data_IF_822792964023
#
_entry.id   IF_822792964023
#
_cell.length_a   1.000
_cell.length_b   1.000
_cell.length_c   1.000
_cell.angle_alpha   90.00
_cell.angle_beta   90.00
_cell.angle_gamma   90.00
#
_symmetry.space_group_name_H-M   'P 1'
#
loop_
_entity.id
_entity.type
_entity.pdbx_description
1 polymer ?
#
# COMPACT_ATOMS: atom_id res chain seq x y z
N UNK A 1 29.68 -46.89 38.99
CA UNK A 1 28.39 -46.70 38.10
C UNK A 1 27.60 -45.22 39.04
N UNK A 2 27.44 -44.21 38.52
CA UNK A 2 26.79 -43.51 38.47
C UNK A 2 26.97 -41.87 37.37
N UNK A 3 26.30 -42.18 36.05
CA UNK A 3 26.40 -41.03 35.12
C UNK A 3 24.88 -40.27 35.57
N UNK A 4 25.03 -38.97 35.92
CA UNK A 4 23.62 -38.44 35.74
C UNK A 4 23.41 -37.99 34.25
N UNK A 5 22.74 -38.01 33.82
CA UNK A 5 22.12 -37.85 32.49
C UNK A 5 21.45 -36.14 33.01
N UNK A 6 22.18 -34.79 32.35
CA UNK A 6 21.27 -33.95 32.86
C UNK A 6 20.49 -33.36 31.50
N UNK A 7 19.16 -33.03 32.10
CA UNK A 7 18.12 -32.70 31.43
C UNK A 7 18.64 -31.65 30.78
N UNK A 8 18.43 -31.65 29.20
CA UNK A 8 18.18 -30.26 28.43
C UNK A 8 16.63 -29.51 28.29
N UNK A 9 17.04 -28.71 28.86
CA UNK A 9 15.95 -27.53 28.92
C UNK A 9 16.50 -26.47 27.81
N UNK A 10 15.02 -26.42 27.27
CA UNK A 10 15.50 -25.38 26.06
C UNK A 10 15.90 -23.88 26.37
N UNK A 11 16.74 -23.40 25.75
CA UNK A 11 17.60 -22.35 26.19
C UNK A 11 16.70 -21.04 25.49
N UNK A 12 16.37 -20.39 26.43
CA UNK A 12 15.32 -18.70 26.17
C UNK A 12 16.36 -18.11 25.06
N UNK A 13 15.44 -17.93 24.17
CA UNK A 13 15.92 -17.17 23.20
C UNK A 13 16.28 -15.90 23.78
N UNK A 14 17.39 -15.60 24.27
CA UNK A 14 18.18 -13.84 24.81
C UNK A 14 19.55 -14.06 24.11
N UNK A 15 19.40 -12.87 23.38
CA UNK A 15 19.73 -11.64 23.19
C UNK A 15 21.58 -11.68 21.86
N UNK A 16 21.08 -12.38 20.87
CA UNK A 16 22.34 -12.97 20.28
C UNK A 16 21.73 -12.70 18.72
N UNK A 17 20.91 -11.26 19.00
CA UNK A 17 20.35 -10.83 17.48
C UNK A 17 20.55 -9.52 17.11
N UNK A 18 20.88 -8.85 18.71
CA UNK A 18 21.22 -7.42 18.73
C UNK A 18 22.15 -7.30 19.56
N UNK A 19 23.42 -7.84 18.89
CA UNK A 19 24.63 -7.25 19.75
C UNK A 19 26.16 -7.38 19.26
N UNK A 20 26.26 -6.24 18.33
CA UNK A 20 27.97 -5.59 18.32
C UNK A 20 27.79 -4.46 18.12
N UNK A 21 28.16 -3.52 20.25
CA UNK A 21 28.97 -2.55 19.25
C UNK A 21 28.41 -0.82 19.46
N UNK A 22 28.34 -0.57 20.53
CA UNK A 22 28.25 0.80 21.04
C UNK A 22 29.84 1.86 20.51
N UNK A 23 29.16 3.05 20.34
CA UNK A 23 30.55 4.24 20.12
C UNK A 23 30.84 4.37 18.74
N UNK A 24 31.28 5.94 17.97
CA UNK A 24 30.68 7.07 18.22
C UNK A 24 29.77 7.96 17.53
N UNK A 25 28.74 8.33 17.47
CA UNK A 25 27.91 9.81 17.96
C UNK A 25 26.37 9.27 17.44
N UNK A 26 25.68 10.21 17.85
CA UNK A 26 24.42 10.32 17.61
C UNK A 26 24.16 11.17 16.69
N UNK A 27 23.68 10.31 15.49
CA UNK A 27 22.56 10.85 13.80
C UNK A 27 21.89 11.37 14.29
N UNK A 28 20.97 12.49 13.82
CA UNK A 28 19.95 12.87 13.85
C UNK A 28 18.96 13.01 12.81
N UNK A 29 17.78 11.64 12.64
CA UNK A 29 16.57 11.76 12.09
C UNK A 29 15.57 11.98 13.26
N UNK A 30 14.28 12.26 12.81
CA UNK A 30 12.95 12.75 13.59
C UNK A 30 12.56 11.16 14.04
N UNK A 31 12.41 9.97 13.60
CA UNK A 31 12.48 8.90 13.79
C UNK A 31 13.51 8.00 14.80
N UNK A 32 13.34 7.59 15.87
CA UNK A 32 14.79 6.82 16.59
C UNK A 32 14.67 5.49 15.74
N UNK A 33 13.84 4.67 15.42
CA UNK A 33 13.92 3.66 14.32
C UNK A 33 14.84 3.78 12.94
N UNK A 34 14.10 4.71 12.17
CA UNK A 34 15.14 4.63 10.74
C UNK A 34 16.73 5.32 11.26
N UNK A 35 16.78 6.16 12.37
CA UNK A 35 17.98 6.35 12.60
C UNK A 35 18.90 5.29 13.17
N UNK A 36 17.95 4.06 13.88
CA UNK A 36 18.49 2.81 14.15
C UNK A 36 19.34 1.66 12.54
N UNK A 37 18.27 1.56 11.86
CA UNK A 37 18.48 1.30 10.84
C UNK A 37 19.33 2.04 9.87
N UNK A 38 19.30 2.74 9.70
CA UNK A 38 20.28 3.76 8.86
C UNK A 38 21.83 3.32 9.11
N UNK A 39 21.86 3.82 10.67
CA UNK A 39 23.57 3.44 11.06
C UNK A 39 23.79 1.84 10.77
N UNK A 40 22.85 1.39 10.80
CA UNK A 40 23.54 -0.58 10.97
C UNK A 40 24.10 -0.44 9.42
N UNK A 41 23.46 0.07 8.54
CA UNK A 41 23.54 0.09 7.35
C UNK A 41 24.95 0.88 6.54
N UNK A 42 24.93 1.74 7.36
CA UNK A 42 26.27 2.65 7.23
C UNK A 42 27.44 1.95 8.28
N UNK A 43 27.48 1.22 9.15
CA UNK A 43 28.78 0.60 9.29
C UNK A 43 29.27 -0.74 8.96
N UNK A 44 27.80 -2.05 8.28
CA UNK A 44 28.09 -2.00 7.99
C UNK A 44 28.47 -2.09 6.20
N UNK A 45 28.41 -1.22 5.88
CA UNK A 45 29.08 -0.79 4.19
C UNK A 45 30.54 -0.46 4.47
N UNK A 46 30.89 0.49 5.76
CA UNK A 46 32.11 0.62 6.28
C UNK A 46 33.03 -0.71 6.26
N UNK A 47 32.17 -1.54 7.57
CA UNK A 47 32.83 -3.11 7.48
C UNK A 47 33.49 -3.97 6.45
N UNK A 48 32.37 -3.82 5.34
CA UNK A 48 32.86 -4.54 4.15
C UNK A 48 34.07 -3.68 2.91
N UNK A 49 33.96 -2.29 3.35
CA UNK A 49 35.04 -1.76 2.43
C UNK A 49 36.43 -1.59 2.91
N UNK A 50 36.81 -1.82 4.95
CA UNK A 50 37.86 -2.50 5.38
C UNK A 50 37.90 -3.38 4.96
N UNK A 51 37.16 -4.74 5.09
CA UNK A 51 37.85 -6.27 4.92
C UNK A 51 38.45 -6.42 3.51
N UNK A 52 37.64 -5.61 2.66
CA UNK A 52 39.01 -5.53 0.92
C UNK A 52 40.60 -5.77 1.16
N UNK A 53 40.87 -5.06 2.05
CA UNK A 53 42.68 -4.93 2.60
C UNK A 53 42.89 -6.39 3.23
N UNK A 54 42.03 -7.01 3.54
CA UNK A 54 41.91 -8.67 4.09
C UNK A 54 41.65 -10.10 3.58
N UNK A 55 41.12 -9.43 2.80
CA UNK A 55 40.18 -10.83 1.95
C UNK A 55 40.30 -10.76 0.64
N UNK A 56 40.88 -11.76 -0.76
CA UNK A 56 40.57 -12.07 -1.88
C UNK A 56 38.93 -11.67 -2.53
N UNK A 57 38.55 -10.87 -2.88
CA UNK A 57 37.38 -10.46 -3.79
C UNK A 57 37.45 -10.62 -4.83
N UNK A 58 36.38 -10.81 -5.78
CA UNK A 58 35.81 -10.94 -7.30
C UNK A 58 36.17 -9.36 -7.69
N UNK A 59 36.24 -9.02 -8.68
CA UNK A 59 36.16 -7.45 -9.28
C UNK A 59 34.88 -7.00 -9.06
N UNK A 60 33.81 -7.92 -9.11
CA UNK A 60 32.08 -7.65 -9.45
C UNK A 60 32.15 -7.07 -7.72
N UNK A 61 32.51 -8.12 -7.06
CA UNK A 61 32.09 -7.96 -5.45
C UNK A 61 33.17 -6.46 -5.10
N UNK A 62 34.13 -6.10 -5.42
CA UNK A 62 34.84 -5.07 -5.42
C UNK A 62 34.43 -4.03 -5.52
N UNK A 63 33.10 -4.02 -6.56
CA UNK A 63 32.49 -2.85 -7.42
C UNK A 63 31.50 -2.51 -6.48
N UNK A 64 30.86 -3.62 -6.11
CA UNK A 64 29.17 -3.29 -5.46
C UNK A 64 29.80 -3.20 -4.01
N UNK A 65 30.74 -3.27 -3.65
CA UNK A 65 31.43 -2.73 -1.98
C UNK A 65 31.67 -1.47 -1.90
N UNK A 66 32.51 -0.64 -3.26
CA UNK A 66 32.68 0.44 -3.15
C UNK A 66 31.33 1.20 -3.99
N UNK A 67 30.26 0.66 -4.48
CA UNK A 67 29.04 1.69 -4.67
C UNK A 67 28.16 1.82 -3.55
N UNK A 68 28.07 0.60 -2.62
CA UNK A 68 27.14 0.89 -1.65
C UNK A 68 27.55 1.90 -0.99
N UNK A 69 29.12 2.25 -0.73
CA UNK A 69 29.31 3.58 -0.03
C UNK A 69 28.69 5.26 -0.26
N UNK A 70 28.01 4.76 -1.69
CA UNK A 70 27.35 6.12 -2.37
C UNK A 70 26.34 6.41 -1.52
N UNK A 71 25.28 4.85 -1.21
CA UNK A 71 23.90 4.46 -0.58
C UNK A 71 23.92 4.89 0.88
N UNK A 72 25.21 5.12 1.56
CA UNK A 72 25.11 5.07 3.01
C UNK A 72 26.43 6.18 3.00
N UNK A 73 26.70 7.02 2.64
CA UNK A 73 27.72 8.19 2.38
C UNK A 73 28.45 8.70 3.48
N UNK A 74 27.85 9.16 5.06
CA UNK A 74 28.30 9.42 6.14
C UNK A 74 28.17 8.85 7.44
N UNK A 75 28.70 9.27 8.78
CA UNK A 75 27.96 9.67 9.82
C UNK A 75 27.67 10.51 10.35
N UNK A 76 25.90 11.27 9.86
CA UNK A 76 25.66 12.10 9.92
C UNK A 76 24.98 12.88 10.87
N UNK A 77 24.68 14.23 11.36
CA UNK A 77 23.80 14.48 11.60
C UNK A 77 23.00 15.76 11.35
N UNK A 78 22.30 14.96 10.39
CA UNK A 78 21.07 16.14 9.74
C UNK A 78 20.17 15.29 8.85
N UNK A 79 19.01 15.63 8.61
CA UNK A 79 17.75 15.27 7.83
C UNK A 79 18.03 14.10 6.19
N UNK A 80 18.24 13.01 6.26
CA UNK A 80 18.73 12.47 5.41
C UNK A 80 18.23 12.87 3.87
N UNK A 81 19.24 13.71 2.89
CA UNK A 81 18.78 13.71 1.71
C UNK A 81 18.88 12.72 0.78
N UNK A 82 17.53 12.17 0.81
CA UNK A 82 17.09 10.72 -0.05
C UNK A 82 17.86 11.26 -1.82
N UNK A 83 16.85 12.50 -2.19
CA UNK A 83 17.37 12.62 -3.66
C UNK A 83 18.87 12.42 -3.91
N UNK A 84 19.55 13.66 -3.22
CA UNK A 84 21.17 13.30 -3.70
C UNK A 84 21.61 12.15 -3.37
N UNK A 85 21.46 11.40 -2.63
CA UNK A 85 21.82 10.24 -1.84
C UNK A 85 21.78 8.92 -2.95
N UNK A 86 20.32 8.75 -3.35
CA UNK A 86 19.65 8.06 -4.32
C UNK A 86 20.31 8.18 -5.57
N UNK A 87 20.53 9.46 -5.82
CA UNK A 87 21.43 9.79 -7.66
C UNK A 87 22.64 9.31 -7.51
N UNK A 88 23.55 9.64 -6.06
CA UNK A 88 24.74 9.32 -5.90
C UNK A 88 24.73 8.22 -6.39
N UNK A 89 24.25 6.88 -5.22
CA UNK A 89 24.23 5.52 -5.56
C UNK A 89 24.15 4.97 -7.09
N UNK A 90 22.53 5.49 -7.62
CA UNK A 90 22.21 5.12 -9.15
C UNK A 90 23.42 5.16 -10.22
N UNK A 91 23.92 7.09 -9.75
CA UNK A 91 25.47 7.15 -10.79
C UNK A 91 26.40 6.05 -10.58
N UNK A 92 27.07 5.93 -9.87
CA UNK A 92 28.12 4.84 -8.93
C UNK A 92 27.57 3.29 -9.92
N UNK A 93 26.45 3.08 -9.16
CA UNK A 93 25.88 1.16 -9.81
C UNK A 93 25.71 1.76 -11.27
N UNK A 94 25.84 2.62 -12.01
CA UNK A 94 25.79 2.51 -13.94
C UNK A 94 27.34 2.02 -14.20
N UNK A 95 28.36 2.46 -13.25
CA UNK A 95 29.97 2.30 -13.52
C UNK A 95 29.53 0.60 -13.58
N UNK A 96 29.32 0.32 -12.31
CA UNK A 96 29.29 -1.21 -11.88
C UNK A 96 28.56 -1.94 -13.24
N UNK A 97 27.50 -1.24 -13.56
CA UNK A 97 26.62 -2.04 -14.57
C UNK A 97 27.17 -2.09 -16.19
N UNK A 98 28.22 -1.12 -16.34
CA UNK A 98 28.82 -0.68 -17.49
C UNK A 98 29.78 -1.84 -17.42
N UNK A 99 30.57 -2.40 -16.17
CA UNK A 99 31.64 -3.13 -16.64
C UNK A 99 31.11 -4.41 -16.26
N UNK A 100 29.79 -4.65 -15.81
CA UNK A 100 29.41 -6.10 -15.33
C UNK A 100 27.88 -6.79 -15.48
N UNK A 101 27.37 -5.80 -16.34
CA UNK A 101 25.82 -5.76 -16.22
C UNK A 101 25.62 -6.76 -17.34
N UNK A 102 26.47 -6.82 -18.53
CA UNK A 102 25.86 -8.02 -19.68
C UNK A 102 26.13 -9.68 -19.51
N UNK A 103 26.77 -9.59 -18.38
CA UNK A 103 27.29 -10.81 -17.62
C UNK A 103 26.56 -11.62 -16.60
N UNK A 104 26.18 -10.30 -15.31
CA UNK A 104 25.65 -10.34 -14.26
C UNK A 104 24.24 -10.38 -14.13
N UNK A 105 23.34 -10.89 -13.74
CA UNK A 105 21.67 -10.50 -13.95
C UNK A 105 21.50 -9.60 -12.28
N UNK A 106 22.36 -10.41 -11.54
CA UNK A 106 22.39 -9.67 -10.07
C UNK A 106 23.04 -7.79 -10.21
N UNK A 107 23.55 -7.72 -10.79
CA UNK A 107 24.25 -6.17 -11.00
C UNK A 107 23.10 -5.64 -11.82
N UNK A 108 22.81 -5.96 -13.04
CA UNK A 108 21.27 -5.11 -13.94
C UNK A 108 20.01 -5.48 -12.53
N UNK A 109 20.24 -6.21 -11.40
CA UNK A 109 19.06 -6.09 -10.67
C UNK A 109 19.39 -4.94 -10.08
N UNK A 110 20.24 -4.76 -9.08
CA UNK A 110 20.39 -4.08 -8.09
C UNK A 110 20.72 -2.02 -9.04
N UNK A 111 21.29 -2.16 -10.56
CA UNK A 111 21.27 -1.12 -11.20
C UNK A 111 20.03 -0.41 -11.40
N UNK A 112 19.04 -1.60 -11.86
CA UNK A 112 17.39 -1.22 -12.01
C UNK A 112 16.70 -0.41 -10.71
N UNK A 113 17.31 -1.53 -9.53
CA UNK A 113 16.39 -0.80 -8.13
C UNK A 113 17.10 0.53 -7.79
N UNK A 114 18.54 1.04 -8.15
CA UNK A 114 19.09 2.19 -7.52
C UNK A 114 18.26 3.22 -8.53
N UNK A 115 17.89 3.01 -9.51
CA UNK A 115 17.36 4.05 -10.84
C UNK A 115 15.77 4.13 -10.16
N UNK A 116 15.12 3.30 -10.16
CA UNK A 116 13.78 3.11 -9.30
C UNK A 116 13.72 4.38 -8.74
N UNK A 117 14.57 3.99 -7.45
CA UNK A 117 14.98 5.10 -6.16
C UNK A 117 14.79 6.01 -6.72
N UNK A 118 15.21 6.66 -7.52
CA UNK A 118 15.88 8.06 -8.21
C UNK A 118 14.09 8.65 -8.25
N UNK A 119 13.03 8.21 -8.70
CA UNK A 119 11.98 8.93 -9.03
C UNK A 119 10.69 7.49 -8.14
N UNK A 120 10.66 7.58 -6.85
CA UNK A 120 9.73 6.39 -6.26
C UNK A 120 8.62 7.22 -7.05
N UNK A 121 7.59 6.32 -7.35
CA UNK A 121 6.46 6.46 -7.66
C UNK A 121 5.69 7.32 -8.89
N UNK A 122 6.95 7.51 -9.62
CA UNK A 122 7.34 8.94 -10.62
C UNK A 122 7.58 8.62 -11.99
N UNK A 123 7.48 7.14 -12.28
CA UNK A 123 8.38 6.30 -13.74
C UNK A 123 7.07 6.59 -14.54
N UNK A 124 5.77 6.34 -14.17
CA UNK A 124 4.44 6.66 -15.42
C UNK A 124 3.71 7.81 -15.21
N UNK A 125 2.91 8.69 -15.74
CA UNK A 125 2.05 9.23 -15.90
C UNK A 125 0.59 8.06 -15.22
N UNK A 126 -0.12 8.84 -14.21
CA UNK A 126 -1.02 7.92 -13.76
C UNK A 126 -2.09 7.70 -14.66
N UNK A 127 -2.08 8.96 -15.32
CA UNK A 127 -3.33 9.20 -16.55
C UNK A 127 -3.09 8.05 -17.56
N UNK A 128 -2.43 8.22 -18.58
CA UNK A 128 -2.02 8.01 -19.38
C UNK A 128 -1.40 7.01 -19.83
N UNK A 129 -0.70 5.96 -18.50
CA UNK A 129 0.45 5.07 -18.19
C UNK A 129 1.57 5.22 -19.01
N UNK A 130 1.52 6.21 -19.62
CA UNK A 130 2.85 6.40 -20.66
C UNK A 130 3.91 7.53 -19.20
N UNK A 131 5.00 6.36 -19.52
CA UNK A 131 6.29 7.20 -18.96
C UNK A 131 6.03 8.13 -18.69
N UNK A 132 7.05 8.94 -17.59
CA UNK A 132 7.05 10.42 -17.34
C UNK A 132 8.40 10.57 -18.06
N UNK A 133 8.18 11.86 -18.45
CA UNK A 133 9.34 12.69 -19.49
C UNK A 133 10.68 12.50 -18.07
N UNK A 134 11.98 12.44 -18.43
CA UNK A 134 12.41 12.88 -17.44
C UNK A 134 13.12 11.84 -16.49
N UNK A 135 11.85 10.72 -16.04
CA UNK A 135 12.35 9.79 -15.32
C UNK A 135 12.97 8.77 -15.73
N UNK A 136 13.80 7.75 -14.95
CA UNK A 136 14.82 7.08 -15.27
C UNK A 136 14.13 5.89 -15.89
N UNK A 137 12.74 5.79 -16.75
CA UNK A 137 11.95 4.60 -16.85
C UNK A 137 12.65 3.88 -18.24
N UNK A 138 13.03 5.03 -19.14
CA UNK A 138 13.55 4.07 -20.17
C UNK A 138 14.81 3.57 -19.82
N UNK A 139 15.73 4.04 -19.22
CA UNK A 139 17.27 3.31 -18.66
C UNK A 139 16.43 2.28 -17.92
N UNK A 140 15.82 2.26 -17.07
CA UNK A 140 15.33 0.52 -16.38
C UNK A 140 14.39 -0.55 -16.65
N UNK A 141 13.68 0.33 -18.35
CA UNK A 141 13.24 -0.68 -19.22
C UNK A 141 14.02 -0.73 -20.29
N UNK A 142 15.36 -0.46 -20.66
CA UNK A 142 16.18 -1.32 -21.15
C UNK A 142 16.77 -2.63 -20.43
N UNK A 143 16.64 -2.13 -19.28
CA UNK A 143 17.23 -3.70 -18.33
C UNK A 143 16.20 -4.14 -18.01
N UNK A 144 14.86 -3.91 -18.17
CA UNK A 144 13.44 -4.67 -17.54
C UNK A 144 12.23 -4.66 -18.49
N UNK A 145 11.46 -5.25 -18.72
CA UNK A 145 10.04 -5.51 -19.25
C UNK A 145 9.43 -5.51 -18.07
N UNK A 146 8.25 -4.23 -17.64
CA UNK A 146 7.78 -3.96 -16.61
C UNK A 146 6.36 -4.02 -16.82
N UNK A 147 5.75 -4.32 -15.55
CA UNK A 147 4.13 -4.52 -14.97
C UNK A 147 3.56 -3.16 -15.86
N UNK A 148 3.39 -1.81 -15.88
CA UNK A 148 2.77 -0.38 -15.63
C UNK A 148 2.73 -0.35 -18.13
N UNK A 149 3.41 -1.30 -18.52
CA UNK A 149 3.05 -1.53 -19.79
C UNK A 149 2.26 -1.39 -20.30
N UNK A 150 1.58 -1.10 -21.31
CA UNK A 150 0.38 -1.43 -22.22
C UNK A 150 -0.18 -2.73 -22.51
N UNK A 151 0.93 -4.04 -22.11
CA UNK A 151 0.82 -5.09 -21.96
C UNK A 151 1.58 -6.11 -20.65
N UNK A 152 0.56 -5.67 -19.56
CA UNK A 152 1.11 -6.47 -18.07
C UNK A 152 0.91 -7.66 -18.61
N UNK A 153 0.69 -8.65 -19.33
CA UNK A 153 0.45 -10.11 -19.60
C UNK A 153 1.80 -10.28 -20.28
N UNK A 154 2.70 -9.92 -20.28
CA UNK A 154 4.40 -10.09 -20.70
C UNK A 154 4.85 -10.60 -19.61
N UNK A 155 4.60 -9.61 -18.67
CA UNK A 155 5.12 -9.79 -16.77
C UNK A 155 4.57 -11.05 -15.96
N UNK A 156 3.50 -12.04 -16.42
CA UNK A 156 2.92 -12.50 -15.50
C UNK A 156 3.94 -14.12 -15.47
N UNK A 157 4.57 -14.16 -16.30
CA UNK A 157 5.94 -15.89 -15.98
C UNK A 157 6.82 -15.42 -14.84
N UNK A 158 7.36 -13.91 -15.12
CA UNK A 158 7.66 -13.42 -13.90
C UNK A 158 7.47 -13.55 -12.59
N UNK A 159 6.51 -12.85 -12.49
CA UNK A 159 5.09 -13.00 -11.46
C UNK A 159 5.36 -14.16 -11.12
N UNK A 160 4.65 -15.29 -12.11
CA UNK A 160 4.59 -16.29 -11.22
C UNK A 160 5.75 -17.36 -11.03
N UNK A 161 7.10 -16.57 -11.31
CA UNK A 161 8.36 -17.55 -10.71
C UNK A 161 8.91 -16.51 -9.05
N UNK A 162 8.21 -15.51 -8.87
CA UNK A 162 8.04 -14.55 -7.56
C UNK A 162 7.28 -15.23 -6.85
N UNK A 163 6.14 -15.95 -6.62
CA UNK A 163 5.08 -16.82 -6.27
C UNK A 163 5.97 -17.89 -5.75
N UNK A 164 5.92 -17.89 -4.03
CA UNK A 164 6.49 -19.25 -3.51
C UNK A 164 7.92 -19.13 -3.49
N UNK A 165 9.11 -18.15 -3.88
CA UNK A 165 10.13 -18.00 -4.43
C UNK A 165 10.56 -17.82 -2.84
N UNK A 166 10.23 -17.37 -1.49
CA UNK A 166 10.26 -17.45 0.03
C UNK A 166 8.84 -17.23 0.33
N UNK A 167 8.28 -18.32 0.89
CA UNK A 167 6.98 -19.01 1.59
C UNK A 167 6.52 -17.86 2.37
N UNK A 168 7.63 -17.52 3.07
CA UNK A 168 7.01 -16.39 4.62
C UNK A 168 7.46 -15.50 4.27
N UNK A 169 7.21 -14.41 3.18
CA UNK A 169 7.60 -13.51 2.59
C UNK A 169 6.16 -12.64 2.32
N UNK A 170 5.23 -12.50 2.76
CA UNK A 170 3.81 -12.10 2.71
C UNK A 170 4.07 -10.94 1.61
N UNK A 171 4.99 -10.10 1.92
CA UNK A 171 4.36 -8.72 0.46
C UNK A 171 5.27 -9.56 -0.58
N UNK A 172 6.07 -10.80 -1.05
CA UNK A 172 6.43 -11.58 -2.05
C UNK A 172 5.45 -12.42 -2.91
N UNK A 173 4.27 -13.03 -1.78
CA UNK A 173 3.21 -13.49 -2.37
C UNK A 173 2.49 -12.07 -2.89
N UNK A 174 1.84 -10.65 -2.25
CA UNK A 174 1.17 -9.82 -2.65
C UNK A 174 1.63 -9.79 -4.27
N UNK A 175 2.82 -9.03 -4.17
CA UNK A 175 3.50 -8.35 -5.16
C UNK A 175 2.63 -9.03 -6.92
N UNK A 176 2.83 -9.84 -7.40
CA UNK A 176 2.67 -10.88 -8.68
C UNK A 176 0.44 -10.42 -8.26
N UNK A 177 0.16 -10.17 -7.30
CA UNK A 177 -1.15 -9.41 -7.68
C UNK A 177 -1.91 -8.63 -8.12
N UNK A 178 -1.08 -7.73 -8.48
CA UNK A 178 -1.09 -6.38 -8.80
C UNK A 178 -1.68 -6.19 -10.18
N UNK A 179 -0.58 -7.18 -11.34
CA UNK A 179 -0.96 -8.06 -12.48
C UNK A 179 -1.97 -8.65 -12.50
N UNK A 180 -2.57 -9.45 -11.66
CA UNK A 180 -3.45 -10.41 -11.53
C UNK A 180 -4.91 -9.55 -11.47
N UNK A 181 -5.17 -8.45 -10.97
CA UNK A 181 -5.93 -7.53 -10.94
C UNK A 181 -6.04 -6.69 -12.34
N UNK A 182 -4.94 -6.67 -12.66
CA UNK A 182 -4.94 -5.96 -14.22
C UNK A 182 -5.17 -6.63 -15.07
N UNK A 183 -5.05 -7.65 -15.64
CA UNK A 183 -5.29 -8.82 -16.16
C UNK A 183 -6.84 -9.37 -15.96
N UNK A 184 -7.64 -9.11 -14.74
CA UNK A 184 -8.68 -9.46 -14.68
C UNK A 184 -8.64 -11.00 -13.77
N UNK A 185 -7.48 -11.46 -13.53
CA UNK A 185 -7.45 -13.29 -12.69
C UNK A 185 -7.35 -12.86 -11.43
N UNK A 186 -8.90 -12.01 -10.96
CA UNK A 186 -9.15 -12.11 -9.16
C UNK A 186 -8.83 -13.39 -8.66
N UNK A 187 -9.28 -14.52 -9.08
CA UNK A 187 -9.26 -16.11 -8.74
C UNK A 187 -7.79 -15.96 -7.95
N UNK A 188 -6.80 -15.86 -9.06
CA UNK A 188 -5.27 -15.71 -8.67
C UNK A 188 -4.55 -14.71 -7.62
N UNK A 189 -5.42 -13.54 -7.80
CA UNK A 189 -5.14 -12.57 -6.80
C UNK A 189 -5.30 -13.25 -5.46
N UNK A 190 -6.92 -13.31 -5.51
CA UNK A 190 -7.63 -14.05 -3.77
C UNK A 190 -6.02 -15.15 -3.18
N UNK A 191 -6.16 -16.41 -4.04
CA UNK A 191 -5.34 -17.42 -4.02
C UNK A 191 -3.53 -17.04 -3.12
N UNK A 192 -3.19 -15.58 -3.70
CA UNK A 192 -1.80 -15.33 -3.89
C UNK A 192 -2.02 -14.32 -2.28
N UNK A 193 -2.94 -13.36 -2.49
CA UNK A 193 -3.01 -12.91 -1.12
C UNK A 193 -3.25 -13.64 -0.32
N UNK A 194 -4.42 -14.85 -0.52
CA UNK A 194 -4.62 -15.34 1.06
C UNK A 194 -3.03 -16.43 1.41
N UNK A 195 -2.26 -16.75 0.97
CA UNK A 195 -0.83 -17.04 1.04
C UNK A 195 0.09 -16.18 1.38
N UNK A 196 0.16 -14.74 1.37
CA UNK A 196 0.64 -13.59 1.85
C UNK A 196 -0.42 -13.29 3.59
N UNK A 197 -1.11 -13.28 3.55
CA UNK A 197 -2.06 -13.01 4.60
C UNK A 197 -1.14 -14.59 5.66
N UNK A 198 -1.58 -15.52 5.34
CA UNK A 198 -0.99 -16.71 6.14
C UNK A 198 0.52 -16.53 6.64
N UNK A 199 1.70 -15.84 5.56
CA UNK A 199 2.83 -15.60 5.75
C UNK A 199 3.15 -14.41 6.88
N UNK A 200 2.22 -13.65 6.92
CA UNK A 200 2.05 -12.50 7.66
C UNK A 200 1.88 -12.73 9.23
N UNK A 201 0.81 -13.26 9.07
CA UNK A 201 0.11 -14.31 10.40
C UNK A 201 1.35 -14.52 11.26
N UNK A 202 2.19 -15.62 10.69
CA UNK A 202 3.10 -15.87 11.49
C UNK A 202 3.86 -14.83 11.77
N UNK A 203 4.48 -14.08 10.85
CA UNK A 203 5.46 -12.60 11.25
C UNK A 203 4.53 -12.29 12.34
N UNK A 204 3.31 -11.66 12.90
CA UNK A 204 2.63 -11.09 13.67
C UNK A 204 2.69 -12.19 14.67
N UNK A 205 2.77 -13.09 14.91
CA UNK A 205 2.51 -14.02 15.91
C UNK A 205 4.33 -14.19 16.74
N UNK A 206 4.66 -13.85 16.05
CA UNK A 206 6.46 -13.86 16.66
C UNK A 206 6.86 -12.31 17.19
N UNK A 207 6.42 -11.32 16.18
CA UNK A 207 6.66 -10.38 16.19
C UNK A 207 6.35 -9.50 17.05
N UNK A 208 4.73 -9.46 17.28
CA UNK A 208 3.67 -8.51 17.53
C UNK A 208 3.36 -7.49 16.45
N UNK A 209 2.35 -6.78 17.12
CA UNK A 209 1.66 -6.18 15.87
C UNK A 209 1.79 -4.03 15.94
N UNK A 210 2.70 -3.96 16.84
CA UNK A 210 3.14 -2.52 17.28
C UNK A 210 4.54 -2.32 16.52
N UNK A 211 4.34 -2.52 14.95
CA UNK A 211 5.42 -2.17 14.36
C UNK A 211 5.25 -1.49 13.17
N UNK A 212 5.64 -1.07 12.28
CA UNK A 212 5.37 -0.21 10.68
C UNK A 212 5.43 -1.58 10.15
N UNK A 213 5.95 -2.66 10.00
CA UNK A 213 5.11 -3.84 9.07
C UNK A 213 3.96 -4.44 9.27
N UNK A 214 2.97 -3.91 10.11
CA UNK A 214 2.03 -4.36 10.34
C UNK A 214 0.73 -3.36 8.77
N UNK A 215 1.62 -2.01 8.59
CA UNK A 215 0.76 -1.72 7.47
C UNK A 215 1.17 -2.47 6.02
N UNK A 216 1.90 -3.14 6.62
CA UNK A 216 2.68 -4.43 5.00
C UNK A 216 1.30 -5.68 5.23
N UNK A 217 0.90 -5.85 6.50
CA UNK A 217 0.20 -7.03 6.40
C UNK A 217 -1.41 -6.47 6.05
N UNK A 218 -1.23 -5.11 6.39
CA UNK A 218 -2.68 -4.83 6.23
C UNK A 218 -3.07 -4.60 4.79
N UNK A 219 -2.00 -4.04 4.02
CA UNK A 219 -2.02 -3.79 2.29
C UNK A 219 -2.58 -4.99 1.73
N UNK A 220 -1.94 -6.09 2.31
CA UNK A 220 -2.16 -7.51 1.68
C UNK A 220 -3.21 -8.37 2.07
N UNK A 221 -3.99 -7.86 2.82
CA UNK A 221 -5.24 -8.22 3.54
C UNK A 221 -6.17 -7.22 2.23
N UNK A 222 -5.79 -5.69 2.60
CA UNK A 222 -7.15 -4.85 1.69
C UNK A 222 -7.00 -5.08 0.05
N UNK A 223 -5.85 -6.29 -0.41
CA UNK A 223 -5.71 -6.42 -1.59
C UNK A 223 -6.74 -7.39 -1.95
N UNK A 224 -6.82 -8.40 -0.87
CA UNK A 224 -7.38 -9.98 -0.16
C UNK A 224 -9.10 -9.30 -0.70
N UNK A 225 -9.00 -8.55 0.33
CA UNK A 225 -10.73 -7.79 0.41
C UNK A 225 -10.83 -7.10 -1.17
N UNK A 226 -10.34 -6.24 -1.91
CA UNK A 226 -10.48 -5.87 -3.24
C UNK A 226 -10.67 -6.80 -4.35
N UNK A 227 -9.52 -7.66 -4.28
CA UNK A 227 -9.82 -8.78 -5.42
C UNK A 227 -11.34 -9.78 -5.02
N UNK A 228 -11.74 -9.95 -4.05
CA UNK A 228 -12.97 -10.87 -3.62
C UNK A 228 -14.04 -9.70 -3.99
N UNK A 229 -13.74 -8.60 -4.03
CA UNK A 229 -15.19 -7.81 -3.86
C UNK A 229 -15.22 -7.52 -5.49
N UNK A 230 -14.08 -7.50 -6.58
CA UNK A 230 -14.31 -7.79 -7.88
C UNK A 230 -14.72 -9.05 -8.55
N UNK A 231 -14.33 -10.26 -7.87
CA UNK A 231 -14.16 -11.54 -7.90
C UNK A 231 -16.33 -11.49 -7.58
N UNK A 232 -16.83 -11.02 -7.06
CA UNK A 232 -18.14 -10.66 -6.20
C UNK A 232 -18.00 -11.86 -5.83
N UNK A 233 -17.08 -12.29 -4.65
CA UNK A 233 -17.70 -12.91 -3.47
C UNK A 233 -17.67 -12.14 -2.20
N UNK A 234 -18.71 -11.88 -1.70
CA UNK A 234 -19.00 -11.72 -0.83
C UNK A 234 -19.02 -11.82 0.58
N UNK A 235 -18.99 -13.33 0.71
CA UNK A 235 -18.44 -14.28 1.95
C UNK A 235 -16.60 -14.22 1.61
N UNK A 236 -16.03 -14.12 0.81
CA UNK A 236 -14.37 -14.12 1.14
C UNK A 236 -14.10 -12.74 1.65
N UNK A 237 -14.52 -11.75 0.91
CA UNK A 237 -14.31 -10.46 1.45
C UNK A 237 -14.49 -9.96 2.93
N UNK A 238 -16.22 -10.17 3.21
CA UNK A 238 -16.18 -10.14 4.79
C UNK A 238 -15.47 -10.97 5.54
N UNK A 239 -15.21 -12.28 5.31
CA UNK A 239 -14.16 -12.70 5.99
C UNK A 239 -12.96 -12.13 6.10
N UNK A 240 -11.89 -11.78 5.26
CA UNK A 240 -10.62 -11.19 5.30
C UNK A 240 -11.15 -10.05 5.43
N UNK A 241 -11.74 -9.39 5.39
CA UNK A 241 -12.12 -7.55 6.43
C UNK A 241 -12.50 -7.61 7.50
N UNK A 242 -12.97 -9.07 7.89
CA UNK A 242 -12.99 -9.51 9.59
C UNK A 242 -11.47 -9.66 10.20
N UNK A 243 -10.68 -10.47 9.57
CA UNK A 243 -9.86 -10.88 9.90
C UNK A 243 -8.58 -9.71 10.18
N UNK A 244 -8.77 -8.44 9.03
CA UNK A 244 -8.03 -7.39 8.74
C UNK A 244 -8.39 -6.87 10.21
N UNK A 245 -9.82 -6.08 10.63
CA UNK A 245 -9.97 -5.79 11.27
C UNK A 245 -9.61 -5.99 12.77
N UNK A 246 -9.88 -7.41 13.46
CA UNK A 246 -9.22 -7.89 13.98
C UNK A 246 -7.52 -8.16 14.72
N UNK A 247 -6.89 -8.16 13.60
CA UNK A 247 -5.26 -7.30 13.73
C UNK A 247 -4.95 -5.74 13.64
N UNK A 248 -6.27 -5.25 13.87
CA UNK A 248 -5.93 -3.80 14.50
C UNK A 248 -7.01 -3.24 15.47
N UNK A 249 -6.03 -3.56 16.43
CA UNK A 249 -6.60 -3.13 18.01
C UNK A 249 -6.17 -1.88 18.53
N UNK A 250 -7.14 -1.20 19.61
CA UNK A 250 -6.60 -0.05 20.09
C UNK A 250 -5.02 0.01 20.38
N UNK A 251 -4.44 -0.78 21.52
CA UNK A 251 -3.01 -0.66 21.87
C UNK A 251 -2.18 -0.63 20.42
N UNK A 252 -2.52 -1.30 19.25
CA UNK A 252 -1.84 -0.66 18.10
C UNK A 252 -1.99 0.65 17.78
N UNK A 253 -3.62 1.24 17.40
CA UNK A 253 -3.43 2.28 16.45
C UNK A 253 -3.03 3.10 18.08
N UNK A 254 -3.01 3.08 19.20
CA UNK A 254 -2.45 4.00 20.07
C UNK A 254 -1.26 4.18 20.02
N UNK A 255 -0.29 3.15 19.18
CA UNK A 255 1.34 3.75 19.37
C UNK A 255 1.62 5.17 18.58
N UNK A 256 2.43 6.00 19.15
CA UNK A 256 2.76 7.26 19.01
C UNK A 256 3.88 7.23 18.00
N UNK A 257 5.02 6.24 18.50
CA UNK A 257 6.09 6.30 17.40
C UNK A 257 6.16 4.95 16.94
N UNK A 258 6.27 4.49 15.80
CA UNK A 258 5.30 5.67 14.73
C UNK A 258 4.07 5.73 14.89
N UNK A 259 3.56 6.95 14.36
CA UNK A 259 2.22 7.29 15.08
C UNK A 259 1.41 6.55 14.07
N UNK A 260 1.04 4.74 14.78
CA UNK A 260 -0.09 3.92 13.80
C UNK A 260 -1.16 4.30 13.46
N UNK A 261 -1.76 5.11 14.19
CA UNK A 261 -2.98 5.53 13.67
C UNK A 261 -2.95 6.26 12.69
N UNK A 262 -2.20 7.30 12.56
CA UNK A 262 -1.87 8.11 10.97
C UNK A 262 -2.13 7.16 9.76
N UNK A 263 -1.38 5.66 9.50
CA UNK A 263 -0.69 5.20 8.62
C UNK A 263 -1.81 4.01 8.72
N UNK A 264 -2.31 3.42 9.88
CA UNK A 264 -3.51 2.05 9.85
C UNK A 264 -4.91 2.58 10.24
N UNK A 265 -5.05 3.35 10.52
CA UNK A 265 -6.18 3.91 10.79
C UNK A 265 -7.60 4.23 9.62
N UNK A 266 -7.52 4.19 8.50
CA UNK A 266 -8.20 3.90 7.26
C UNK A 266 -8.88 2.50 7.36
N UNK A 267 -7.82 1.15 7.70
CA UNK A 267 -8.35 0.15 7.03
C UNK A 267 -9.30 -0.53 7.95
N UNK A 268 -9.91 0.50 8.91
CA UNK A 268 -10.86 0.05 9.96
C UNK A 268 -12.24 0.88 9.15
N UNK A 269 -12.40 1.77 7.94
CA UNK A 269 -12.97 2.26 7.42
C UNK A 269 -13.16 1.38 5.93
N UNK A 270 -12.44 0.17 5.65
CA UNK A 270 -12.90 -0.31 4.33
C UNK A 270 -14.25 -1.12 3.80
N UNK A 271 -15.02 -1.64 5.38
CA UNK A 271 -15.90 -2.23 5.72
C UNK A 271 -17.55 -1.32 5.06
N UNK A 272 -17.44 -0.24 5.30
CA UNK A 272 -18.45 0.46 4.69
C UNK A 272 -18.50 0.46 3.21
N UNK A 273 -17.20 0.18 2.07
CA UNK A 273 -17.19 -0.10 0.96
C UNK A 273 -17.32 -1.39 0.24
N UNK A 274 -17.08 -2.32 1.53
CA UNK A 274 -17.71 -3.90 1.13
C UNK A 274 -18.95 -3.66 1.45
N UNK A 275 -19.91 -3.53 2.03
CA UNK A 275 -21.21 -3.12 2.46
C UNK A 275 -21.72 -2.56 1.07
N UNK A 276 -21.38 -1.49 0.53
CA UNK A 276 -22.17 -0.59 -0.39
C UNK A 276 -21.73 -1.63 -1.62
N UNK A 277 -20.60 -2.11 -2.05
CA UNK A 277 -20.44 -2.45 -3.49
C UNK A 277 -21.45 -3.69 -3.21
N UNK A 278 -21.88 -4.35 -2.30
CA UNK A 278 -22.67 -5.88 -2.39
C UNK A 278 -24.12 -5.35 -1.97
N UNK A 279 -24.36 -4.01 -1.79
CA UNK A 279 -25.78 -3.63 -1.77
C UNK A 279 -26.21 -3.83 -0.31
N UNK A 280 -25.60 -4.21 0.83
CA UNK A 280 -25.65 -4.37 1.98
C UNK A 280 -26.62 -3.10 2.95
N UNK A 281 -27.25 -2.86 2.76
CA UNK A 281 -27.84 -1.10 3.08
C UNK A 281 -28.09 -1.00 4.26
N UNK A 282 -28.99 -2.61 4.85
CA UNK A 282 -29.54 -2.84 5.68
C UNK A 282 -28.19 -2.81 7.26
N UNK A 283 -27.49 -3.40 6.66
CA UNK A 283 -25.84 -3.60 7.83
C UNK A 283 -25.82 -2.06 7.98
N UNK A 284 -25.27 -1.28 6.39
CA UNK A 284 -24.67 -0.24 7.17
C UNK A 284 -25.51 1.05 7.32
N UNK A 285 -27.16 0.74 7.56
CA UNK A 285 -27.89 1.61 8.55
C UNK A 285 -27.26 0.95 9.69
N UNK A 286 -27.55 -0.03 10.25
CA UNK A 286 -27.60 -0.89 11.31
C UNK A 286 -25.75 -0.65 11.59
N UNK A 287 -24.99 -0.23 10.72
CA UNK A 287 -23.16 -0.24 11.35
C UNK A 287 -23.19 0.76 12.54
N UNK A 288 -23.03 0.34 13.98
CA UNK A 288 -22.81 1.19 15.10
C UNK A 288 -21.17 2.24 14.38
N UNK A 289 -21.35 3.31 15.69
CA UNK A 289 -20.35 4.38 15.52
C UNK A 289 -19.04 3.55 16.45
N UNK A 290 -18.06 3.58 16.29
CA UNK A 290 -16.97 3.43 17.49
C UNK A 290 -17.41 4.60 18.84
N UNK A 291 -16.91 3.77 19.67
CA UNK A 291 -16.87 4.62 21.14
C UNK A 291 -15.87 5.85 21.19
N UNK A 292 -14.54 5.55 20.88
CA UNK A 292 -13.27 6.58 20.64
C UNK A 292 -13.74 6.98 19.13
N UNK A 293 -14.90 8.20 18.97
CA UNK A 293 -14.48 8.31 17.83
C UNK A 293 -13.23 9.45 17.26
N UNK A 294 -12.42 9.99 17.80
CA UNK A 294 -11.15 10.64 17.85
C UNK A 294 -10.02 9.62 17.47
N UNK A 295 -10.01 8.73 18.04
CA UNK A 295 -9.59 7.63 17.61
C UNK A 295 -9.40 6.83 16.26
N UNK A 296 -10.79 6.46 16.18
CA UNK A 296 -11.27 5.84 14.80
C UNK A 296 -12.52 7.17 13.75
N UNK A 297 -11.70 8.34 13.73
CA UNK A 297 -12.15 9.40 13.13
C UNK A 297 -12.67 9.24 11.50
N UNK A 298 -11.62 8.41 10.80
CA UNK A 298 -11.62 7.90 9.52
C UNK A 298 -12.84 6.97 9.85
N UNK A 299 -13.05 5.69 10.34
CA UNK A 299 -14.47 4.86 10.29
C UNK A 299 -15.60 5.65 10.76
N UNK A 300 -15.31 6.41 11.80
CA UNK A 300 -16.68 7.42 11.94
C UNK A 300 -17.45 8.41 10.34
N UNK A 301 -15.80 9.16 10.13
CA UNK A 301 -16.72 9.75 9.14
C UNK A 301 -17.34 8.64 7.49
N UNK A 302 -16.45 7.24 7.35
CA UNK A 302 -16.71 7.07 6.12
C UNK A 302 -18.16 5.88 6.81
N UNK A 303 -18.58 5.78 7.93
CA UNK A 303 -19.70 5.30 8.21
C UNK A 303 -20.96 6.42 7.92
N UNK A 304 -20.59 7.57 8.03
CA UNK A 304 -21.77 8.62 7.88
C UNK A 304 -22.14 8.77 6.88
N UNK A 305 -21.16 8.50 5.77
CA UNK A 305 -21.00 8.34 4.32
C UNK A 305 -21.99 7.22 4.02
N UNK A 306 -21.46 5.88 4.08
CA UNK A 306 -21.91 4.91 4.20
C UNK A 306 -23.61 5.18 4.79
N UNK A 307 -23.95 5.07 5.64
CA UNK A 307 -25.31 5.68 5.89
C UNK A 307 -25.66 6.38 4.81
N UNK A 308 -25.39 7.57 4.33
CA UNK A 308 -25.69 8.93 3.57
C UNK A 308 -26.82 7.90 2.46
N UNK A 309 -25.30 7.01 1.63
CA UNK A 309 -25.43 6.28 0.81
C UNK A 309 -26.88 5.32 0.73
N UNK A 310 -26.62 4.51 1.96
CA UNK A 310 -27.75 3.62 2.10
C UNK A 310 -29.41 4.16 2.04
N UNK A 311 -29.08 5.17 2.52
CA UNK A 311 -30.66 5.76 2.82
C UNK A 311 -30.95 6.33 1.52
N UNK A 312 -30.26 7.20 0.92
CA UNK A 312 -30.00 7.60 -0.46
C UNK A 312 -30.45 6.82 -1.31
N UNK A 313 -30.06 5.31 -1.50
CA UNK A 313 -30.62 4.22 -2.57
C UNK A 313 -31.74 3.32 -2.11
N UNK A 314 -32.44 3.43 -1.12
CA UNK A 314 -33.09 2.90 -0.40
C UNK A 314 -34.31 3.95 -0.51
N UNK A 315 -34.42 5.58 -0.94
CA UNK A 315 -35.40 5.94 -1.19
C UNK A 315 -35.68 7.67 -0.25
N UNK A 316 -34.97 6.84 1.00
CA UNK A 316 -35.30 7.85 1.94
C UNK A 316 -34.24 9.05 2.23
N UNK A 317 -34.75 10.04 1.56
CA UNK A 317 -33.73 11.66 1.30
C UNK A 317 -33.86 12.24 2.67
N UNK A 318 -34.60 11.78 3.56
CA UNK A 318 -34.50 13.14 4.94
C UNK A 318 -33.42 12.07 5.61
N UNK A 319 -33.24 11.32 5.84
CA UNK A 319 -32.43 10.66 6.58
C UNK A 319 -31.04 10.68 5.65
N UNK A 320 -31.33 10.34 4.66
CA UNK A 320 -29.81 10.68 3.97
C UNK A 320 -29.00 11.69 4.15
N UNK A 321 -29.97 12.95 3.94
CA UNK A 321 -29.92 14.24 4.35
C UNK A 321 -29.13 14.63 5.49
N UNK A 322 -29.89 13.87 6.62
CA UNK A 322 -28.96 14.20 8.15
C UNK A 322 -27.68 13.22 8.25
N UNK A 323 -27.35 12.27 7.81
CA UNK A 323 -26.41 11.52 7.47
C UNK A 323 -25.40 12.23 7.05
N UNK A 324 -25.40 12.97 6.00
CA UNK A 324 -24.65 14.06 5.06
C UNK A 324 -23.97 14.83 5.90
N UNK A 325 -25.10 15.52 6.56
CA UNK A 325 -24.67 16.77 7.60
C UNK A 325 -23.37 16.06 8.89
N UNK A 326 -23.95 14.76 9.11
CA UNK A 326 -23.35 14.02 10.24
C UNK A 326 -21.99 13.96 9.83
N UNK A 327 -22.17 13.38 8.46
CA UNK A 327 -20.49 13.37 7.61
C UNK A 327 -19.70 14.84 7.60
N UNK A 328 -20.27 15.61 7.07
CA UNK A 328 -19.52 17.08 6.95
C UNK A 328 -18.96 17.92 7.97
N UNK A 329 -20.01 17.42 9.58
CA UNK A 329 -19.15 17.36 11.26
C UNK A 329 -17.98 16.40 11.07
N UNK A 330 -18.24 15.22 10.76
CA UNK A 330 -17.14 14.26 11.14
C UNK A 330 -15.79 14.56 9.98
N UNK A 331 -16.05 14.83 8.55
CA UNK A 331 -15.06 15.24 8.07
C UNK A 331 -14.07 16.68 8.60
N UNK A 332 -14.22 17.37 9.35
CA UNK A 332 -13.53 18.81 10.00
C UNK A 332 -13.13 17.85 11.66
N UNK A 333 -13.42 17.28 11.70
CA UNK A 333 -12.52 16.05 13.10
C UNK A 333 -11.42 15.24 12.27
N UNK A 334 -11.28 14.98 11.38
CA UNK A 334 -10.28 14.10 10.63
C UNK A 334 -8.59 14.67 10.81
N UNK A 335 -7.96 14.50 11.74
CA UNK A 335 -6.63 15.36 11.24
C UNK A 335 -5.77 15.33 10.17
N UNK A 336 -5.34 16.27 9.56
CA UNK A 336 -4.39 16.44 8.57
C UNK A 336 -2.86 15.27 8.68
N UNK A 337 -2.79 14.55 9.09
CA UNK A 337 -1.70 13.76 9.11
C UNK A 337 -2.09 12.34 8.77
N UNK A 338 -3.47 12.06 8.86
CA UNK A 338 -3.99 10.81 9.12
C UNK A 338 -4.13 10.44 7.31
N UNK A 339 -3.61 9.26 6.91
CA UNK A 339 -3.35 8.55 5.15
C UNK A 339 -3.83 7.33 4.99
N UNK A 340 -4.63 7.58 3.61
CA UNK A 340 -4.53 6.17 2.71
C UNK A 340 -3.13 6.23 1.80
N UNK A 341 -1.74 5.67 2.40
CA UNK A 341 -1.02 5.82 1.80
C UNK A 341 -0.75 5.58 0.68
N UNK A 342 0.13 6.55 -0.46
CA UNK A 342 0.28 7.49 0.19
C UNK A 342 -0.18 8.74 -0.11
N UNK A 343 -1.61 9.14 0.26
CA UNK A 343 -2.77 10.14 0.00
C UNK A 343 -2.94 10.34 1.30
N UNK A 344 -3.24 11.86 1.25
CA UNK A 344 -4.10 12.16 2.75
C UNK A 344 -5.52 11.81 2.90
N UNK A 345 -6.10 11.65 3.97
CA UNK A 345 -7.09 11.07 4.02
C UNK A 345 -8.15 12.24 3.99
N UNK A 346 -7.42 13.39 4.12
CA UNK A 346 -8.53 14.64 3.45
C UNK A 346 -8.74 15.35 2.25
N UNK A 347 -7.79 14.34 1.16
CA UNK A 347 -7.73 14.28 -0.41
C UNK A 347 -8.60 13.09 -0.39
N UNK A 348 -8.95 12.37 -0.37
CA UNK A 348 -9.39 10.52 -0.05
C UNK A 348 -10.89 11.25 -0.02
N UNK A 349 -11.10 12.41 0.82
CA UNK A 349 -12.64 12.02 1.79
C UNK A 349 -13.67 13.53 0.36
N UNK A 350 -13.10 13.82 -0.47
CA UNK A 350 -12.99 15.17 -1.28
C UNK A 350 -14.03 14.52 -2.35
N UNK A 351 -13.10 13.20 -2.77
CA UNK A 351 -14.16 12.13 -3.81
C UNK A 351 -15.31 11.68 -2.99
N UNK A 352 -15.47 11.00 -1.62
CA UNK A 352 -16.38 10.28 -0.85
C UNK A 352 -17.35 11.59 -0.81
N UNK A 353 -16.89 13.29 -0.46
CA UNK A 353 -18.17 14.56 -0.36
C UNK A 353 -18.19 14.48 -1.55
N UNK A 354 -18.03 14.94 -2.67
CA UNK A 354 -18.71 14.80 -3.96
C UNK A 354 -19.25 13.37 -4.44
N UNK A 355 -19.10 12.08 -4.00
CA UNK A 355 -19.99 11.39 -4.12
C UNK A 355 -21.14 11.41 -3.72
N UNK A 356 -21.11 11.40 -2.11
CA UNK A 356 -22.24 11.73 -1.36
C UNK A 356 -23.46 12.60 -2.10
N UNK A 357 -22.50 13.74 -2.23
CA UNK A 357 -23.93 15.07 -2.66
C UNK A 357 -24.67 14.73 -3.96
N UNK A 358 -23.24 13.81 -4.97
CA UNK A 358 -24.00 13.93 -6.08
C UNK A 358 -25.18 12.64 -6.46
N UNK A 359 -25.11 11.57 -5.43
CA UNK A 359 -26.02 10.35 -5.34
C UNK A 359 -27.21 11.05 -4.78
N UNK A 360 -27.09 11.77 -3.57
CA UNK A 360 -28.66 12.01 -2.91
C UNK A 360 -29.21 12.89 -3.95
N UNK A 361 -28.34 13.78 -4.76
CA UNK A 361 -29.26 14.88 -5.54
C UNK A 361 -29.60 13.31 -7.10
N UNK A 362 -29.45 12.87 -7.60
CA UNK A 362 -29.23 12.09 -7.80
C UNK A 362 -30.77 11.52 -8.06
N UNK A 363 -30.81 11.00 -6.52
CA UNK A 363 -32.13 9.82 -5.83
C UNK A 363 -33.00 11.04 -5.84
N UNK A 364 -32.63 12.33 -5.54
CA UNK A 364 -34.12 13.73 -5.36
C UNK A 364 -34.57 13.72 -6.47
N UNK A 365 -34.16 13.03 -7.65
CA UNK A 365 -34.47 13.63 -9.26
C UNK A 365 -33.92 14.80 -10.01
N UNK A 366 -33.19 15.18 -9.14
CA UNK A 366 -32.10 16.65 -9.78
C UNK A 366 -30.64 16.32 -10.63
N UNK A 367 -31.18 15.24 -11.83
CA UNK A 367 -30.44 14.96 -12.51
C UNK A 367 -28.85 15.71 -13.02
N UNK A 368 -29.65 17.24 -13.48
CA UNK A 368 -28.78 18.68 -13.64
C UNK A 368 -27.77 18.75 -12.86
N UNK A 369 -28.20 18.83 -11.17
CA UNK A 369 -27.23 18.96 -10.28
C UNK A 369 -26.30 17.77 -9.93
N UNK A 370 -27.16 16.39 -10.18
CA UNK A 370 -26.44 14.96 -9.46
C UNK A 370 -25.43 14.72 -10.25
N UNK A 371 -24.98 15.20 -11.68
CA UNK A 371 -23.86 15.07 -12.79
C UNK A 371 -22.49 16.11 -12.45
N UNK A 372 -22.74 17.34 -11.92
CA UNK A 372 -21.54 18.14 -11.49
C UNK A 372 -20.57 17.39 -10.37
N UNK A 373 -21.68 16.96 -9.34
CA UNK A 373 -20.85 16.69 -8.21
C UNK A 373 -19.82 15.25 -7.98
N UNK A 374 -21.15 14.39 -9.35
CA UNK A 374 -20.31 13.31 -9.85
C UNK A 374 -18.65 13.45 -11.03
N UNK A 375 -19.23 14.16 -11.68
CA UNK A 375 -17.73 14.34 -12.08
C UNK A 375 -16.76 15.49 -11.07
N UNK A 376 -17.25 15.84 -10.74
CA UNK A 376 -15.89 16.45 -9.55
C UNK A 376 -15.65 15.53 -8.28
N UNK A 377 -15.87 14.03 -8.13
CA UNK A 377 -15.73 12.98 -7.79
C UNK A 377 -14.29 12.41 -8.44
N UNK A 378 -15.29 12.23 -10.11
CA UNK A 378 -13.60 11.60 -10.81
C UNK A 378 -13.00 12.59 -11.00
N UNK A 379 -13.16 13.78 -10.99
CA UNK A 379 -11.59 14.04 -11.08
C UNK A 379 -10.80 14.86 -9.92
N UNK A 380 -11.21 14.61 -8.73
CA UNK A 380 -10.77 14.29 -7.41
C UNK A 380 -10.39 12.93 -7.43
N UNK A 381 -10.58 11.88 -7.29
CA UNK A 381 -9.77 10.59 -7.95
C UNK A 381 -8.86 10.48 -8.72
N UNK A 382 -8.89 10.83 -9.71
CA UNK A 382 -7.95 11.35 -10.75
C UNK A 382 -6.92 12.22 -10.05
N UNK A 383 -6.65 13.05 -9.41
CA UNK A 383 -5.87 14.03 -8.80
C UNK A 383 -5.06 13.13 -7.64
N UNK A 384 -5.52 11.85 -7.06
CA UNK A 384 -4.67 11.41 -6.26
C UNK A 384 -3.37 11.05 -6.86
N UNK A 385 -2.52 10.81 -6.27
CA UNK A 385 -1.58 9.35 -6.08
C UNK A 385 -1.78 8.25 -6.18
N UNK A 386 -1.06 7.59 -7.07
CA UNK A 386 -1.37 5.99 -7.63
C UNK A 386 -1.14 5.16 -6.44
N UNK A 387 -2.02 4.29 -6.44
CA UNK A 387 -1.93 3.63 -4.83
C UNK A 387 -2.52 2.33 -4.86
N UNK A 388 -2.38 1.24 -4.45
CA UNK A 388 -2.42 0.12 -4.63
C UNK A 388 -3.03 -0.31 -3.31
N UNK A 389 -3.89 -1.30 -3.07
CA UNK A 389 -4.93 -1.72 -3.25
C UNK A 389 -5.53 -0.44 -3.93
N UNK A 390 -5.98 -0.38 -5.10
CA UNK A 390 -6.88 1.24 -5.58
C UNK A 390 -7.95 1.50 -4.15
N UNK A 391 -7.71 2.95 -3.31
CA UNK A 391 -8.70 2.84 -2.52
C UNK A 391 -10.31 3.46 -2.77
N UNK A 392 -10.26 3.94 -2.00
CA UNK A 392 -11.87 3.56 -1.71
C UNK A 392 -12.62 4.15 -2.99
N UNK A 393 -12.33 4.63 -3.80
CA UNK A 393 -12.93 5.45 -4.44
C UNK A 393 -13.23 4.32 -6.08
N UNK A 394 -12.47 3.61 -6.07
CA UNK A 394 -12.49 2.39 -7.64
C UNK A 394 -13.19 1.82 -7.47
N UNK A 395 -14.19 1.59 -5.96
CA UNK A 395 -15.34 0.30 -5.79
C UNK A 395 -16.62 1.43 -6.40
N UNK A 396 -16.44 2.75 -6.58
CA UNK A 396 -17.27 3.60 -7.25
C UNK A 396 -17.51 4.21 -8.61
N UNK A 397 -16.20 4.14 -9.52
CA UNK A 397 -15.90 4.24 -10.59
C UNK A 397 -16.84 3.70 -11.57
N UNK A 398 -17.05 2.59 -11.24
CA UNK A 398 -18.30 1.59 -12.14
C UNK A 398 -19.93 2.12 -12.00
N UNK A 399 -19.79 2.87 -10.97
CA UNK A 399 -21.16 3.47 -11.04
C UNK A 399 -20.84 4.83 -11.78
N UNK A 400 -20.10 5.82 -11.62
CA UNK A 400 -19.91 6.95 -12.46
C UNK A 400 -19.85 6.86 -13.90
N UNK A 401 -18.67 5.91 -14.43
CA UNK A 401 -19.17 5.35 -15.50
C UNK A 401 -20.15 4.55 -16.54
N UNK A 402 -20.82 4.15 -15.63
CA UNK A 402 -21.81 3.52 -16.07
C UNK A 402 -23.07 4.67 -16.38
N UNK A 403 -23.30 5.86 -16.34
CA UNK A 403 -24.44 7.00 -16.20
C UNK A 403 -24.05 7.88 -17.74
N UNK A 404 -22.12 7.80 -17.74
CA UNK A 404 -21.79 8.43 -19.05
C UNK A 404 -22.41 8.02 -20.15
N UNK A 405 -22.86 6.55 -20.55
CA UNK A 405 -23.18 5.55 -21.70
C UNK A 405 -22.97 6.33 -23.09
N UNK A 406 -22.62 7.76 -23.18
CA UNK A 406 -22.60 8.49 -24.55
C UNK A 406 -21.39 8.75 -25.28
N UNK A 407 -20.23 9.18 -24.37
CA UNK A 407 -19.05 9.07 -25.09
C UNK A 407 -17.81 8.26 -24.07
N UNK A 408 -16.78 7.56 -25.06
CA UNK A 408 -15.43 7.35 -25.32
C UNK A 408 -14.58 6.67 -24.03
N UNK A 409 -14.35 5.44 -24.03
CA UNK A 409 -12.86 4.91 -23.60
C UNK A 409 -12.78 5.86 -22.09
N UNK A 410 -13.76 4.53 -21.45
CA UNK A 410 -13.09 4.98 -19.36
C UNK A 410 -11.10 4.49 -19.60
N UNK A 411 -10.54 5.47 -20.30
CA UNK A 411 -8.79 5.37 -20.19
C UNK A 411 -8.25 4.90 -18.71
N UNK A 412 -8.57 3.69 -17.96
CA UNK A 412 -7.88 2.52 -17.06
C UNK A 412 -7.98 1.34 -17.38
N UNK A 413 -7.76 0.51 -17.16
CA UNK A 413 -7.87 -1.13 -17.09
C UNK A 413 -9.37 -1.20 -16.16
N UNK A 414 -10.46 0.32 -15.74
CA UNK A 414 -11.29 0.67 -15.58
C UNK A 414 -12.32 -0.78 -16.35
N UNK A 415 -12.96 -2.03 -16.34
CA UNK A 415 -13.39 -2.67 -16.22
C UNK A 415 -14.82 -2.50 -16.23
N UNK A 416 -15.81 -1.52 -16.91
CA UNK A 416 -17.35 -1.58 -16.47
C UNK A 416 -17.86 -2.53 -16.45
N UNK A 417 -17.74 -2.90 -14.87
CA UNK A 417 -18.81 -4.09 -14.31
C UNK A 417 -19.84 -3.04 -14.46
N UNK A 418 -20.70 -3.24 -15.30
CA UNK A 418 -22.27 -2.69 -15.17
C UNK A 418 -21.97 -3.54 -13.98
N UNK A 419 -22.52 -3.13 -12.48
CA UNK A 419 -23.28 -3.64 -11.73
C UNK A 419 -24.70 -2.95 -11.88
N UNK A 420 -25.11 -4.28 -12.75
CA UNK A 420 -26.56 -4.01 -12.89
C UNK A 420 -27.53 -3.20 -11.68
N UNK A 421 -28.43 -2.47 -12.28
CA UNK A 421 -29.47 -1.24 -10.91
C UNK A 421 -30.56 -2.23 -11.48
N UNK A 422 -30.78 -3.20 -11.14
CA UNK A 422 -32.45 -4.17 -11.14
C UNK A 422 -33.54 -3.09 -11.02
N UNK A 423 -33.81 -2.34 -12.48
CA UNK A 423 -35.21 -1.55 -12.48
C UNK A 423 -36.10 -2.49 -12.42
N UNK A 424 -36.18 -2.28 -10.75
CA UNK A 424 -37.91 -2.80 -10.20
C UNK A 424 -38.64 -1.55 -10.16
#
# INVERSE_FOLDING_TARGET
>A
MSTEQAAVHPIASTAEYYSLGSFTRTITTKSPEAQECLNKYHNASRKAKELLNSITVTPVEQALINAIQARFPADHPTPYDFPTVDKAYANTMKEVYQCFGDDDLDVATLYADALMHTALRKMFHVQSGLPIAGSPIHDVRAVFDLEMSATPTAALPAADRLRHLVPDAGHMHHMPTHLDVLVGDYRRSIDSNTAAVHADEKYLAKNGAKNFYSFYCLHNYHSLVYAAMLAGQSTAALRALDQMESSLTDDVLRVKTPPLADWLGFFKAVRVHVYIRFGLWGEIKNLPLPDDQDLYCVTTTMTHYGKGMAWAATGNLPEADKERELYHAAVKRVPPTRKDFPNLISDVLKVATAMLDGEIEYRRGNYDRAFEPLREAIHHDDSLMYTEPWGVDASHAPYVCGFDAGARSCGRGRYCLCVGFGIG
#
